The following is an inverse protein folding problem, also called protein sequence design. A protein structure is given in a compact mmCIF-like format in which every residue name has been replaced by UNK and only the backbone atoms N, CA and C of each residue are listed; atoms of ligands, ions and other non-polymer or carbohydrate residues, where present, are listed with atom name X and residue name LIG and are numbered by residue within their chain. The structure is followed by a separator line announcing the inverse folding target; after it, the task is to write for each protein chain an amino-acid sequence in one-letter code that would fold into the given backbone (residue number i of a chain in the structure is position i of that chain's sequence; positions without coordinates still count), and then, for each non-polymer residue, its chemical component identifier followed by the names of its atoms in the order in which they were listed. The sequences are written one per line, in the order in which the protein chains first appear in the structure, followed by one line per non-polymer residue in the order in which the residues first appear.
data_IF_807358436831
#
_entry.id   IF_807358436831
#
_cell.length_a   1.000
_cell.length_b   1.000
_cell.length_c   1.000
_cell.angle_alpha   90.00
_cell.angle_beta   90.00
_cell.angle_gamma   90.00
#
_symmetry.space_group_name_H-M   'P 1'
#
loop_
_entity.id
_entity.type
_entity.pdbx_description
1 polymer ?
#
# COMPACT_ATOMS: atom_id res chain seq x y z
N UNK A 1 6.74 -55.30 22.41
CA UNK A 1 5.73 -54.27 22.18
C UNK A 1 5.96 -52.59 22.51
N UNK A 2 6.49 -52.13 22.08
CA UNK A 2 6.46 -50.60 22.55
C UNK A 2 5.63 -49.94 21.55
N UNK A 3 4.89 -49.48 22.59
CA UNK A 3 4.10 -48.61 21.74
C UNK A 3 5.01 -47.35 20.80
N UNK A 4 4.33 -46.67 19.72
CA UNK A 4 4.94 -45.86 18.93
C UNK A 4 4.30 -44.28 20.05
N UNK A 5 5.58 -43.51 20.62
CA UNK A 5 5.54 -42.66 20.96
C UNK A 5 5.17 -41.27 20.35
N UNK A 6 4.32 -40.26 20.55
CA UNK A 6 4.05 -39.18 19.66
C UNK A 6 5.19 -38.50 19.46
N UNK A 7 5.67 -38.09 18.79
CA UNK A 7 6.71 -37.69 18.48
C UNK A 7 6.28 -36.17 18.13
N UNK A 8 6.63 -35.20 18.95
CA UNK A 8 6.13 -33.56 19.19
C UNK A 8 7.24 -33.23 17.89
N UNK A 9 6.37 -32.96 16.42
CA UNK A 9 7.35 -32.32 15.31
C UNK A 9 7.36 -30.94 15.64
N UNK A 10 8.54 -30.24 16.18
CA UNK A 10 8.13 -28.83 16.14
C UNK A 10 8.13 -28.38 14.61
N UNK A 11 7.32 -28.06 14.07
CA UNK A 11 7.37 -27.16 12.57
C UNK A 11 8.74 -26.51 12.99
N UNK A 12 9.61 -26.71 12.04
CA UNK A 12 10.91 -25.77 11.77
C UNK A 12 10.55 -24.71 11.39
N UNK A 13 11.03 -23.66 12.55
CA UNK A 13 11.34 -22.06 12.50
C UNK A 13 10.74 -21.50 11.19
N UNK A 14 10.53 -20.44 12.16
CA UNK A 14 9.59 -19.63 11.50
C UNK A 14 10.61 -18.12 10.94
N UNK A 15 11.98 -18.72 10.26
CA UNK A 15 12.72 -17.92 9.50
C UNK A 15 12.96 -18.08 8.39
N UNK A 16 11.71 -17.74 7.83
CA UNK A 16 11.40 -17.95 6.02
C UNK A 16 9.54 -18.09 6.19
N UNK A 17 8.44 -17.01 5.58
CA UNK A 17 9.15 -16.02 4.54
C UNK A 17 7.59 -14.82 4.67
N UNK A 18 8.06 -13.67 4.07
CA UNK A 18 7.51 -12.61 4.06
C UNK A 18 7.30 -11.55 5.53
N UNK A 19 8.33 -10.84 5.55
CA UNK A 19 8.09 -9.92 7.28
C UNK A 19 6.72 -8.76 6.09
N UNK A 20 5.91 -9.10 7.20
CA UNK A 20 4.74 -7.89 6.92
C UNK A 20 4.65 -6.49 7.24
N UNK A 21 6.10 -6.41 7.34
CA UNK A 21 6.68 -4.81 8.44
C UNK A 21 6.01 -3.52 7.44
N UNK A 22 6.08 -4.19 6.14
CA UNK A 22 5.98 -3.01 5.04
C UNK A 22 4.17 -2.28 5.13
N UNK A 23 3.35 -3.64 5.30
CA UNK A 23 2.11 -3.96 5.44
C UNK A 23 1.81 -3.03 6.73
N UNK A 24 2.45 -3.66 7.58
CA UNK A 24 2.28 -2.84 9.14
C UNK A 24 3.03 -1.15 9.00
N UNK A 25 4.07 -0.84 8.21
CA UNK A 25 4.35 0.47 7.89
C UNK A 25 3.31 1.52 7.10
N UNK A 26 3.01 0.76 6.42
CA UNK A 26 1.80 1.17 5.38
C UNK A 26 0.12 1.81 6.61
N UNK A 27 0.22 1.04 7.30
CA UNK A 27 -1.18 0.99 7.98
C UNK A 27 -0.86 1.74 9.18
N UNK A 28 0.09 1.84 9.70
CA UNK A 28 0.53 3.20 10.53
C UNK A 28 0.74 4.73 9.77
N UNK A 29 1.50 4.56 8.72
CA UNK A 29 1.03 5.64 8.29
C UNK A 29 -0.42 6.22 7.64
N UNK A 30 -0.94 5.47 7.28
CA UNK A 30 -2.55 5.33 7.48
C UNK A 30 -3.23 5.75 8.15
N UNK A 31 -3.38 5.17 9.69
CA UNK A 31 -4.01 5.81 10.89
C UNK A 31 -3.18 6.83 11.20
N UNK A 32 -2.19 7.53 11.56
CA UNK A 32 -1.49 8.83 11.66
C UNK A 32 -2.36 9.85 10.99
N UNK A 33 -2.55 9.38 9.63
CA UNK A 33 -3.23 10.83 8.95
C UNK A 33 -4.74 10.70 8.98
N UNK A 34 -5.40 9.64 9.64
CA UNK A 34 -6.87 9.13 10.05
C UNK A 34 -7.19 10.06 10.57
N UNK A 35 -5.95 10.06 12.37
CA UNK A 35 -6.15 10.09 13.66
C UNK A 35 -6.30 12.06 12.95
N UNK A 36 -5.14 12.43 12.67
CA UNK A 36 -5.42 13.52 12.79
C UNK A 36 -6.25 14.86 11.58
N UNK A 37 -6.92 13.95 10.79
CA UNK A 37 -7.52 14.44 10.03
C UNK A 37 -8.94 14.32 10.47
N UNK A 38 -9.63 15.52 10.42
CA UNK A 38 -11.19 15.77 11.67
C UNK A 38 -12.28 15.26 10.03
N UNK A 39 -13.42 14.83 10.95
CA UNK A 39 -14.74 14.49 9.48
C UNK A 39 -14.32 13.29 9.15
N UNK A 40 -13.20 12.30 8.93
CA UNK A 40 -13.40 11.31 8.57
C UNK A 40 -14.10 10.13 8.96
N UNK A 41 -14.94 10.29 9.72
CA UNK A 41 -16.24 9.53 10.07
C UNK A 41 -17.49 9.51 9.06
N UNK A 42 -17.34 9.67 7.93
CA UNK A 42 -18.45 9.94 6.97
C UNK A 42 -17.35 8.40 6.04
N UNK A 43 -18.14 7.36 5.57
CA UNK A 43 -17.79 6.36 4.87
C UNK A 43 -17.53 6.92 3.35
N UNK A 44 -18.20 7.83 2.91
CA UNK A 44 -18.48 8.56 1.66
C UNK A 44 -17.30 9.84 1.35
N UNK A 45 -16.20 9.63 2.37
CA UNK A 45 -15.16 10.64 2.67
C UNK A 45 -14.48 10.72 1.35
N UNK A 46 -14.18 11.26 0.31
CA UNK A 46 -13.18 11.30 -0.68
C UNK A 46 -11.50 11.40 -0.15
N UNK A 47 -11.47 11.64 0.99
CA UNK A 47 -10.40 11.89 1.50
C UNK A 47 -9.66 10.70 1.58
N UNK A 48 -10.00 9.42 1.66
CA UNK A 48 -9.36 7.83 2.04
C UNK A 48 -8.75 7.41 0.59
N UNK A 49 -9.81 7.99 -0.67
CA UNK A 49 -9.54 7.79 -1.71
C UNK A 49 -8.26 8.34 -2.51
N UNK A 50 -8.46 9.43 -2.15
CA UNK A 50 -7.63 10.43 -2.28
C UNK A 50 -6.11 10.66 -1.54
N UNK A 51 -6.13 9.76 -0.74
CA UNK A 51 -4.90 9.96 0.01
C UNK A 51 -4.20 7.86 -0.47
N UNK A 52 -5.40 7.17 -1.00
CA UNK A 52 -4.49 5.80 -1.20
C UNK A 52 -3.75 7.00 -2.97
N UNK A 53 -4.41 7.50 -3.77
CA UNK A 53 -4.20 7.74 -5.15
C UNK A 53 -2.85 8.53 -5.07
N UNK A 54 -2.68 9.48 -3.99
CA UNK A 54 -1.11 10.13 -3.45
C UNK A 54 -0.18 9.06 -3.37
N UNK A 55 -0.25 8.62 -2.07
CA UNK A 55 0.24 7.27 -1.69
C UNK A 55 0.95 6.66 -3.03
N UNK A 56 0.56 6.15 -3.87
CA UNK A 56 0.38 5.39 -4.57
C UNK A 56 1.12 6.06 -6.32
N UNK A 57 0.81 6.86 -6.36
CA UNK A 57 1.01 7.66 -7.50
C UNK A 57 2.05 8.61 -7.52
N UNK A 58 2.09 9.98 -5.99
CA UNK A 58 2.83 11.47 -6.23
C UNK A 58 3.94 10.89 -5.33
N UNK A 59 3.71 10.47 -4.56
CA UNK A 59 4.59 10.23 -2.98
C UNK A 59 5.94 8.92 -3.43
N UNK A 60 6.79 9.49 -3.37
CA UNK A 60 8.29 8.91 -3.82
C UNK A 60 8.55 8.10 -2.45
N UNK A 61 9.12 6.74 -2.50
CA UNK A 61 9.03 5.79 -1.07
C UNK A 61 10.77 6.01 -0.87
N UNK A 62 11.64 5.98 -0.04
CA UNK A 62 12.62 6.26 0.22
C UNK A 62 12.91 3.80 0.02
N UNK A 63 12.18 3.35 0.59
CA UNK A 63 12.00 2.04 0.58
C UNK A 63 11.97 1.23 -1.41
N UNK A 64 11.57 2.25 -1.83
CA UNK A 64 11.67 2.43 -3.17
C UNK A 64 12.70 2.45 -4.22
N UNK A 65 14.18 3.17 -3.47
CA UNK A 65 14.79 4.19 -4.29
C UNK A 65 14.11 5.37 -4.73
N UNK A 66 12.89 6.01 -4.09
CA UNK A 66 12.65 6.98 -4.72
C UNK A 66 11.94 7.51 -5.59
N UNK A 67 11.52 6.19 -6.37
CA UNK A 67 9.82 5.37 -6.76
C UNK A 67 8.61 5.53 -5.76
N UNK A 68 7.67 5.57 -7.12
CA UNK A 68 6.13 5.62 -6.35
C UNK A 68 5.94 3.95 -6.51
N UNK A 69 4.89 3.34 -5.78
CA UNK A 69 4.78 2.14 -6.32
C UNK A 69 3.96 1.68 -7.12
N UNK A 70 3.08 2.63 -7.71
CA UNK A 70 3.03 2.99 -9.82
C UNK A 70 3.85 2.86 -10.57
N UNK A 71 5.50 3.31 -10.07
CA UNK A 71 6.40 3.57 -11.11
C UNK A 71 7.28 2.05 -10.88
N UNK A 72 7.33 1.54 -9.80
CA UNK A 72 7.99 -0.10 -8.99
C UNK A 72 6.42 -0.89 -10.22
N UNK A 73 5.43 -1.03 -10.30
CA UNK A 73 4.38 -1.68 -10.93
C UNK A 73 4.81 -1.84 -12.65
N UNK A 74 5.55 -0.96 -12.93
CA UNK A 74 5.79 -0.10 -14.59
C UNK A 74 4.32 0.94 -14.79
N UNK A 75 3.74 1.62 -13.57
CA UNK A 75 2.51 2.15 -13.85
C UNK A 75 3.31 3.47 -14.29
N UNK A 76 3.91 4.45 -15.22
CA UNK A 76 4.70 5.52 -15.41
C UNK A 76 3.56 6.73 -15.95
N UNK A 77 3.28 7.99 -14.94
CA UNK A 77 2.63 8.97 -15.41
C UNK A 77 3.72 9.70 -16.07
N UNK A 78 4.12 9.63 -17.36
CA UNK A 78 4.38 10.95 -17.98
C UNK A 78 3.99 12.29 -18.23
N UNK A 79 4.31 12.73 -17.18
CA UNK A 79 4.00 14.43 -16.78
C UNK A 79 4.66 14.62 -15.91
N UNK A 80 5.00 16.28 -16.52
CA UNK A 80 5.86 17.41 -15.56
C UNK A 80 5.16 17.42 -14.00
N UNK A 81 3.93 17.27 -13.77
CA UNK A 81 2.53 17.80 -13.35
C UNK A 81 1.94 16.30 -12.82
N UNK A 82 2.59 15.18 -12.14
CA UNK A 82 1.52 13.75 -11.74
C UNK A 82 -0.10 14.26 -11.42
N UNK A 83 -0.43 15.18 -10.78
CA UNK A 83 -1.48 15.36 -9.90
C UNK A 83 -2.59 16.07 -11.55
N UNK A 84 -1.87 16.63 -12.48
CA UNK A 84 -2.45 17.25 -13.27
C UNK A 84 -2.93 16.14 -14.77
N UNK A 85 -1.63 15.00 -14.90
CA UNK A 85 -2.05 14.12 -15.67
C UNK A 85 -2.87 12.94 -14.81
N UNK A 86 -3.08 12.67 -14.20
CA UNK A 86 -3.97 11.98 -12.95
C UNK A 86 -5.30 12.16 -13.71
N UNK A 87 -5.57 13.63 -13.40
CA UNK A 87 -6.80 14.33 -13.55
C UNK A 87 -7.46 13.89 -15.08
N UNK A 88 -6.19 14.69 -16.00
CA UNK A 88 -6.43 14.02 -17.43
C UNK A 88 -6.87 12.90 -17.55
N UNK A 89 -5.88 12.04 -17.81
CA UNK A 89 -6.11 10.35 -17.73
C UNK A 89 -7.43 9.79 -17.19
N UNK A 90 -7.86 10.56 -16.17
CA UNK A 90 -9.26 10.00 -15.81
C UNK A 90 -10.67 10.47 -16.66
N UNK A 91 -10.20 12.12 -16.78
CA UNK A 91 -11.27 12.80 -17.70
C UNK A 91 -11.67 12.17 -19.14
N UNK A 92 -10.62 11.39 -19.69
CA UNK A 92 -10.40 11.18 -20.93
C UNK A 92 -11.10 9.52 -21.49
N UNK A 93 -11.47 8.98 -19.95
CA UNK A 93 -11.48 7.45 -20.11
C UNK A 93 -12.83 7.37 -20.13
N UNK A 94 -14.03 8.41 -20.23
CA UNK A 94 -15.61 8.19 -20.39
C UNK A 94 -15.72 8.43 -21.72
N UNK A 95 -14.69 8.72 -22.32
CA UNK A 95 -15.45 8.61 -23.92
C UNK A 95 -15.07 7.39 -24.64
N UNK A 96 -15.01 6.33 -23.87
CA UNK A 96 -15.21 5.10 -24.96
C UNK A 96 -16.70 4.60 -24.51
#
# INVERSE_FOLDING_TARGET
NKNPRSIHIRHIHLKGDMNNNKMERFNGEFRDREKVTRGLKKEDSPLIPGYQIFHNYVRPHLSLNGKTPSEMCGIEIKGNNKWLTLIQNASQGDLK
#
